data_IF_600824949357
#
_entry.id   IF_600824949357
#
_cell.length_a   1.000
_cell.length_b   1.000
_cell.length_c   1.000
_cell.angle_alpha   90.00
_cell.angle_beta   90.00
_cell.angle_gamma   90.00
#
_symmetry.space_group_name_H-M   'P 1'
#
loop_
_entity.id
_entity.type
_entity.pdbx_description
1 polymer ?
#
# COMPACT_ATOMS: atom_id res chain seq x y z
N UNK A 1 -2.11 -15.18 7.35
CA UNK A 1 -1.56 -13.94 7.34
C UNK A 1 0.05 -14.06 7.57
N UNK A 2 0.49 -13.58 6.58
CA UNK A 2 1.89 -14.27 6.92
C UNK A 2 2.58 -12.84 7.98
N UNK A 3 3.28 -12.77 8.26
CA UNK A 3 4.07 -11.84 9.15
C UNK A 3 4.86 -10.67 7.97
N UNK A 4 4.72 -9.92 7.93
CA UNK A 4 5.83 -8.72 7.09
C UNK A 4 6.72 -8.49 8.35
N UNK A 5 7.83 -8.48 7.91
CA UNK A 5 9.03 -8.08 8.38
C UNK A 5 9.44 -6.65 8.06
N UNK A 6 9.42 -6.50 6.80
CA UNK A 6 9.34 -4.93 6.15
C UNK A 6 8.34 -4.74 5.22
N UNK A 7 8.38 -3.58 5.03
CA UNK A 7 7.05 -2.82 3.98
C UNK A 7 7.67 -1.54 3.67
N UNK A 8 7.75 -1.38 2.12
CA UNK A 8 8.37 -0.06 1.90
C UNK A 8 7.08 0.08 0.29
N UNK A 9 6.39 1.57 0.54
CA UNK A 9 5.59 2.20 -0.47
C UNK A 9 6.48 3.45 -0.83
N UNK A 10 6.65 3.39 -2.27
CA UNK A 10 7.03 4.65 -2.68
C UNK A 10 6.03 5.24 -3.68
N UNK A 11 5.66 6.34 -3.32
CA UNK A 11 4.39 7.47 -3.79
C UNK A 11 4.71 8.37 -4.85
N UNK A 12 4.84 8.81 -6.03
CA UNK A 12 5.16 9.48 -6.91
C UNK A 12 3.92 10.73 -6.88
N UNK A 13 4.01 11.36 -6.49
CA UNK A 13 2.61 12.42 -6.36
C UNK A 13 2.82 13.25 -8.15
N UNK A 14 1.99 13.97 -8.63
CA UNK A 14 1.91 14.39 -9.58
C UNK A 14 2.38 15.54 -9.67
N UNK A 15 3.15 16.13 -9.09
CA UNK A 15 4.07 17.26 -8.77
C UNK A 15 5.46 16.52 -8.72
N UNK A 16 6.02 15.62 -8.93
CA UNK A 16 6.87 14.46 -8.69
C UNK A 16 7.63 14.39 -7.79
N UNK A 17 6.64 15.20 -6.06
CA UNK A 17 6.81 14.76 -5.10
C UNK A 17 6.85 13.03 -4.59
N UNK A 18 7.93 12.78 -4.04
CA UNK A 18 7.74 11.35 -3.65
C UNK A 18 7.39 11.35 -2.10
N UNK A 19 6.75 10.30 -1.56
CA UNK A 19 6.33 10.03 -0.50
C UNK A 19 6.44 8.69 -0.16
N UNK A 20 7.27 8.47 0.97
CA UNK A 20 7.50 6.82 1.43
C UNK A 20 7.17 6.64 2.23
N UNK A 21 6.37 5.37 2.34
CA UNK A 21 5.90 4.64 4.38
C UNK A 21 6.89 3.42 4.43
N UNK A 22 7.60 3.68 4.81
CA UNK A 22 8.62 2.25 5.79
C UNK A 22 7.95 1.66 6.87
N UNK A 23 7.80 0.49 6.55
CA UNK A 23 7.47 -0.45 8.18
C UNK A 23 8.25 -1.24 8.49
N UNK A 24 8.82 -1.45 9.54
CA UNK A 24 9.68 -2.28 10.15
C UNK A 24 8.96 -3.45 11.66
N UNK A 25 9.04 -4.65 11.53
CA UNK A 25 8.18 -5.42 12.40
C UNK A 25 9.21 -5.02 13.66
N UNK A 26 10.45 -4.90 13.90
CA UNK A 26 11.26 -5.36 15.02
C UNK A 26 11.12 -3.91 15.89
N UNK A 27 10.50 -2.92 14.89
CA UNK A 27 10.29 -1.57 16.12
C UNK A 27 8.66 -1.37 15.95
N UNK A 28 8.22 -1.89 15.41
CA UNK A 28 6.56 -1.92 15.01
C UNK A 28 6.19 -0.37 14.50
N UNK A 29 7.14 0.47 13.95
CA UNK A 29 7.12 1.70 13.87
C UNK A 29 6.83 1.82 12.48
N UNK A 30 5.29 2.73 12.06
CA UNK A 30 5.86 3.29 10.56
C UNK A 30 5.95 4.14 10.39
N UNK A 31 7.12 4.72 9.57
CA UNK A 31 7.50 6.43 9.20
C UNK A 31 7.05 6.87 8.01
N UNK A 32 6.27 8.26 7.88
CA UNK A 32 6.15 8.50 6.12
C UNK A 32 6.97 9.68 6.18
N UNK A 33 7.74 9.64 5.14
CA UNK A 33 8.46 10.83 4.93
C UNK A 33 8.41 11.37 3.43
N UNK A 34 8.44 12.42 3.22
CA UNK A 34 8.28 13.11 2.11
C UNK A 34 10.29 13.44 1.13
N UNK A 35 10.12 12.82 0.12
CA UNK A 35 11.58 12.72 -0.27
C UNK A 35 11.65 13.73 -1.46
N UNK A 36 12.37 15.22 -0.78
CA UNK A 36 12.49 15.97 -1.83
C UNK A 36 14.06 16.34 -2.64
N UNK A 37 14.49 17.38 -3.38
CA UNK A 37 15.89 17.58 -4.00
C UNK A 37 17.11 17.89 -2.30
N UNK A 38 15.93 18.57 -1.22
CA UNK A 38 16.55 18.69 -0.25
C UNK A 38 16.94 17.78 0.73
N UNK A 39 16.07 16.22 0.70
CA UNK A 39 16.60 15.45 1.46
C UNK A 39 15.21 14.96 1.90
N UNK A 40 14.76 14.33 3.26
CA UNK A 40 13.42 13.42 3.59
C UNK A 40 13.13 14.36 4.63
N UNK A 41 11.93 14.63 4.65
CA UNK A 41 11.30 15.28 5.64
C UNK A 41 10.19 14.41 6.19
N UNK A 42 10.14 13.95 7.44
CA UNK A 42 8.93 13.36 8.64
C UNK A 42 7.83 13.80 8.14
N UNK A 43 6.96 13.02 7.89
CA UNK A 43 5.26 13.94 7.87
C UNK A 43 4.41 13.24 8.87
N UNK A 44 3.16 13.55 9.42
CA UNK A 44 1.80 12.74 9.94
C UNK A 44 1.72 11.71 9.15
N UNK A 45 1.88 10.90 9.62
CA UNK A 45 1.17 9.61 9.52
C UNK A 45 -0.11 9.64 9.18
N UNK A 46 -0.69 10.02 9.91
CA UNK A 46 -2.30 10.25 10.10
C UNK A 46 -2.61 10.96 8.92
N UNK A 47 -1.73 11.74 8.32
CA UNK A 47 -2.23 12.48 7.12
C UNK A 47 -2.05 11.96 5.60
N UNK A 48 -1.83 10.29 5.40
CA UNK A 48 -1.50 9.70 4.87
C UNK A 48 -2.05 8.04 4.88
N UNK A 49 -1.95 7.69 5.71
CA UNK A 49 -2.38 6.39 5.93
C UNK A 49 -3.47 5.97 7.14
N UNK A 50 -4.36 5.37 6.85
CA UNK A 50 -5.27 5.05 8.28
C UNK A 50 -4.75 4.51 9.43
N UNK A 51 -5.47 4.47 10.36
CA UNK A 51 -5.34 4.25 11.69
C UNK A 51 -5.38 2.58 11.73
N UNK A 52 -4.37 2.26 12.69
CA UNK A 52 -3.91 0.54 12.65
C UNK A 52 -3.32 -0.01 10.83
N UNK A 53 -2.93 0.86 10.07
CA UNK A 53 -2.77 0.47 8.51
C UNK A 53 -2.21 -0.92 8.78
N UNK A 54 -1.01 -1.59 9.27
CA UNK A 54 -0.73 -2.60 9.76
C UNK A 54 -1.24 -3.69 9.91
N UNK A 55 -2.01 -3.29 11.18
CA UNK A 55 -3.32 -4.57 11.83
C UNK A 55 -4.37 -4.89 10.62
N UNK A 56 -4.88 -4.06 9.62
CA UNK A 56 -5.44 -4.01 8.63
C UNK A 56 -5.13 -4.68 7.60
N UNK A 57 -4.00 -4.52 7.50
CA UNK A 57 -2.92 -5.38 5.92
C UNK A 57 -3.31 -6.86 6.27
N UNK A 58 -4.31 -7.11 5.42
CA UNK A 58 -4.16 -8.75 5.43
C UNK A 58 -3.30 -9.33 3.95
N UNK A 59 -2.11 -9.42 4.41
CA UNK A 59 -1.23 -9.92 3.52
C UNK A 59 -0.60 -11.32 3.49
N UNK A 60 -0.64 -11.89 2.33
CA UNK A 60 0.13 -13.20 2.26
C UNK A 60 0.79 -13.64 1.47
N UNK A 61 1.96 -14.10 1.49
CA UNK A 61 3.02 -14.53 0.32
C UNK A 61 2.66 -15.53 -0.69
N UNK A 62 1.48 -15.87 -0.95
CA UNK A 62 0.33 -16.43 -1.74
C UNK A 62 -0.54 -15.12 -2.89
N UNK A 63 -0.50 -14.19 -2.06
CA UNK A 63 -1.23 -13.04 -3.00
C UNK A 63 -0.85 -12.86 -4.45
N UNK A 64 -1.63 -12.59 -5.34
CA UNK A 64 -0.92 -11.71 -6.48
C UNK A 64 -0.67 -10.12 -6.41
N UNK A 65 0.30 -9.55 -7.31
CA UNK A 65 0.13 -8.68 -7.02
C UNK A 65 -1.01 -7.44 -7.15
N UNK A 66 -1.88 -7.35 -7.76
CA UNK A 66 -3.37 -6.92 -7.60
C UNK A 66 -3.96 -6.88 -6.59
N UNK A 67 -4.17 -8.47 -6.17
CA UNK A 67 -4.26 -8.34 -4.48
C UNK A 67 -3.64 -7.57 -3.67
N UNK A 68 -2.56 -7.55 -3.47
CA UNK A 68 -1.55 -6.81 -2.50
C UNK A 68 -1.60 -5.07 -2.92
N UNK A 69 -2.07 -4.62 -4.23
CA UNK A 69 -2.26 -3.39 -4.57
C UNK A 69 -3.71 -3.05 -3.99
N UNK A 70 -4.54 -3.72 -4.07
CA UNK A 70 -6.19 -3.39 -3.49
C UNK A 70 -5.99 -3.30 -1.90
N UNK A 71 -5.62 -4.35 -1.04
CA UNK A 71 -5.24 -4.26 0.12
C UNK A 71 -4.25 -3.24 0.60
N UNK A 72 -3.39 -2.58 0.07
CA UNK A 72 -2.68 -1.42 0.32
C UNK A 72 -3.51 -0.18 -0.10
N UNK A 73 -4.16 0.29 -1.07
CA UNK A 73 -4.55 1.20 -1.57
C UNK A 73 -6.10 1.37 -0.48
N UNK A 74 -6.62 0.21 -0.43
CA UNK A 74 -7.68 0.15 0.80
C UNK A 74 -7.37 0.98 2.21
N UNK A 75 -5.68 0.90 2.63
CA UNK A 75 -5.32 1.49 3.66
C UNK A 75 -4.64 2.96 3.48
N UNK A 76 -4.72 3.44 2.52
CA UNK A 76 -4.20 4.69 2.07
C UNK A 76 -4.88 5.63 1.91
N UNK A 77 -5.13 6.96 2.66
CA UNK A 77 -6.06 7.64 2.08
C UNK A 77 -6.02 9.22 1.26
N UNK A 78 -4.70 8.87 0.38
CA UNK A 78 -4.52 9.83 -0.82
C UNK A 78 -4.84 9.19 -1.64
N UNK A 79 -5.42 9.83 -2.38
CA UNK A 79 -5.40 9.37 -4.18
C UNK A 79 -4.70 9.67 -5.22
N UNK A 80 -4.35 10.93 -4.86
CA UNK A 80 -3.07 11.97 -5.72
C UNK A 80 -1.64 11.52 -6.37
N UNK A 81 -1.68 10.30 -6.84
CA UNK A 81 -0.50 9.98 -7.11
C UNK A 81 -0.77 9.21 -8.59
N UNK A 82 1.03 9.52 -9.19
CA UNK A 82 1.02 8.92 -10.55
C UNK A 82 1.80 8.00 -10.46
N UNK A 83 2.46 7.30 -9.68
CA UNK A 83 3.03 6.03 -9.86
C UNK A 83 2.98 5.56 -8.07
N UNK A 84 2.90 4.16 -8.24
CA UNK A 84 3.54 3.66 -6.22
C UNK A 84 4.44 2.32 -7.18
N UNK A 85 5.32 2.45 -6.24
CA UNK A 85 6.13 0.95 -5.73
C UNK A 85 5.88 0.42 -4.55
N UNK A 86 5.90 -0.40 -4.78
CA UNK A 86 5.64 -1.58 -4.02
C UNK A 86 6.81 -2.63 -3.20
N UNK A 87 7.14 -2.75 -1.95
CA UNK A 87 8.25 -4.00 -1.99
C UNK A 87 7.70 -4.49 -0.63
N UNK A 88 7.30 -5.93 -0.30
CA UNK A 88 6.74 -6.44 0.81
C UNK A 88 8.12 -7.37 1.40
N UNK A 89 8.45 -7.50 2.33
CA UNK A 89 9.68 -8.75 2.81
C UNK A 89 8.79 -8.90 3.88
N UNK A 90 9.31 -10.52 3.72
CA UNK A 90 8.13 -11.48 4.89
C UNK A 90 9.08 -12.30 5.96
N UNK A 91 8.94 -12.65 7.07
CA UNK A 91 9.53 -13.63 7.81
C UNK A 91 9.99 -14.70 7.77
N UNK A 92 9.18 -15.39 6.70
CA UNK A 92 9.69 -15.74 6.01
C UNK A 92 10.93 -16.53 4.94
N UNK A 93 11.87 -15.08 4.40
CA UNK A 93 12.41 -14.48 3.53
C UNK A 93 11.76 -14.90 2.35
N UNK A 94 10.04 -14.56 1.79
CA UNK A 94 9.74 -14.42 0.39
C UNK A 94 9.71 -12.92 0.66
N UNK A 95 9.94 -12.34 -0.46
CA UNK A 95 9.61 -10.96 -1.10
C UNK A 95 8.86 -11.02 -2.36
N UNK A 96 7.87 -9.83 -2.14
CA UNK A 96 6.89 -9.17 -3.37
C UNK A 96 7.36 -7.51 -3.45
N UNK A 97 7.64 -7.81 -4.75
CA UNK A 97 8.23 -6.33 -5.36
C UNK A 97 7.64 -5.90 -6.84
N UNK A 98 6.69 -4.76 -7.09
CA UNK A 98 6.11 -4.47 -7.97
C UNK A 98 6.00 -2.87 -8.50
N UNK A 99 5.88 -2.58 -9.44
CA UNK A 99 5.04 -0.60 -9.87
C UNK A 99 4.11 -1.14 -10.26
N UNK A 100 3.03 -0.03 -10.02
CA UNK A 100 2.08 0.52 -10.27
C UNK A 100 2.29 2.08 -11.07
N UNK A 101 1.67 2.14 -12.25
CA UNK A 101 1.63 3.54 -12.95
C UNK A 101 -0.03 3.41 -12.87
N UNK A 102 -0.62 4.92 -11.97
CA UNK A 102 -1.58 5.38 -11.92
C UNK A 102 -2.36 5.86 -13.24
N UNK A 103 -1.45 6.60 -13.85
CA UNK A 103 -1.93 7.09 -14.62
C UNK A 103 -2.57 6.31 -16.48
N UNK A 104 -1.64 5.42 -16.19
CA UNK A 104 -1.78 4.39 -16.95
C UNK A 104 -2.92 3.37 -17.36
N UNK A 105 -3.28 2.86 -16.15
CA UNK A 105 -4.43 2.25 -15.64
C UNK A 105 -5.45 2.94 -14.93
N UNK A 106 -5.99 3.58 -15.73
CA UNK A 106 -7.75 3.68 -14.85
C UNK A 106 -8.41 2.96 -14.63
N UNK A 107 -8.36 2.87 -13.15
CA UNK A 107 -8.44 1.57 -12.13
C UNK A 107 -10.19 1.25 -12.71
N UNK A 108 -10.32 0.23 -13.79
CA UNK A 108 -11.09 -0.62 -13.44
C UNK A 108 -11.20 -1.92 -12.26
N UNK A 109 -11.56 -0.90 -11.17
CA UNK A 109 -12.09 -1.75 -9.73
C UNK A 109 -13.29 -2.02 -10.30
N UNK A 110 -13.01 -3.44 -10.18
CA UNK A 110 -14.20 -4.22 -10.55
C UNK A 110 -14.63 -4.16 -9.11
N UNK A 111 -15.93 -3.44 -9.32
CA UNK A 111 -16.92 -3.56 -7.63
C UNK A 111 -17.63 -5.09 -8.12
N UNK A 112 -16.74 -5.56 -7.18
CA UNK A 112 -16.81 -7.32 -7.05
C UNK A 112 -18.71 -7.08 -6.95
N UNK A 113 -19.17 -8.15 -8.49
CA UNK A 113 -20.41 -7.88 -8.75
C UNK A 113 -21.46 -8.37 -7.54
N UNK A 114 -22.02 -7.73 -7.42
CA UNK A 114 -23.13 -8.55 -6.25
C UNK A 114 -23.50 -9.89 -5.97
N UNK A 115 -23.26 -10.61 -5.38
CA UNK A 115 -23.65 -11.78 -5.16
C UNK A 115 -24.98 -11.89 -4.23
N UNK A 116 -26.15 -11.24 -5.20
CA UNK A 116 -27.69 -11.37 -4.27
C UNK A 116 -28.39 -12.58 -4.43
N UNK A 117 -28.37 -12.73 -3.55
CA UNK A 117 -28.40 -13.95 -2.57
C UNK A 117 -30.21 -13.58 -2.20
N UNK A 118 -31.16 -13.65 -3.17
CA UNK A 118 -32.39 -13.52 -2.95
C UNK A 118 -32.74 -15.09 -3.60
N UNK A 119 -32.89 -15.66 -2.48
CA UNK A 119 -33.35 -17.06 -2.55
C UNK A 119 -34.91 -16.89 -1.92
N UNK A 120 -36.17 -16.38 -2.29
CA UNK A 120 -37.15 -16.57 -2.01
C UNK A 120 -37.61 -18.20 -1.44
N UNK A 121 -37.93 -18.75 -0.10
CA UNK A 121 -39.31 -19.99 0.04
C UNK A 121 -39.77 -19.62 1.73
#
# INVERSE_FOLDING_TARGET
MDHIEELTLEFVRDDDTTVIVEYKSDDQEITVVNKTEEGKEEVSTQSFIRENFIENLVLSTDMTEKKVLNALLNQIDSTEFSDLEVQVSFLDGTEIEFKYDVVSDQIEMDEDEEEDDEDEI
#
